data_IF_118844151537
#
_entry.id   IF_118844151537
#
_cell.length_a   1.000
_cell.length_b   1.000
_cell.length_c   1.000
_cell.angle_alpha   90.00
_cell.angle_beta   90.00
_cell.angle_gamma   90.00
#
_symmetry.space_group_name_H-M   'P 1'
#
loop_
_entity.id
_entity.type
_entity.pdbx_description
1 polymer ?
#
# COMPACT_ATOMS: atom_id res chain seq x y z
N UNK A 1 -10.76 37.46 33.03
CA UNK A 1 -11.65 36.29 32.98
C UNK A 1 -10.42 35.18 32.75
N UNK A 2 -10.86 33.86 33.81
CA UNK A 2 -10.60 32.90 33.18
C UNK A 2 -11.04 32.48 31.98
N UNK A 3 -9.75 32.06 31.12
CA UNK A 3 -9.97 30.85 29.65
C UNK A 3 -10.83 30.22 30.23
N UNK A 4 -11.54 29.86 29.37
CA UNK A 4 -12.39 28.33 30.03
C UNK A 4 -11.56 27.57 29.53
N UNK A 5 -10.60 26.95 29.37
CA UNK A 5 -9.87 25.30 29.31
C UNK A 5 -10.66 24.27 28.63
N UNK A 6 -10.84 23.26 27.74
CA UNK A 6 -11.52 21.97 27.15
C UNK A 6 -10.82 21.13 28.50
N UNK A 7 -12.06 20.46 28.86
CA UNK A 7 -11.03 18.99 29.41
C UNK A 7 -9.94 18.45 28.27
N UNK A 8 -9.19 17.85 28.58
CA UNK A 8 -7.75 17.60 28.38
C UNK A 8 -8.18 16.53 27.17
N UNK A 9 -8.88 15.44 27.62
CA UNK A 9 -9.26 14.25 26.71
C UNK A 9 -9.90 14.82 25.27
N UNK A 10 -10.67 15.62 25.70
CA UNK A 10 -11.35 16.55 24.10
C UNK A 10 -10.26 17.35 23.57
N UNK A 11 -9.57 18.00 24.01
CA UNK A 11 -8.28 18.07 23.33
C UNK A 11 -7.56 17.13 22.98
N UNK A 12 -7.05 16.33 23.11
CA UNK A 12 -6.56 14.90 22.76
C UNK A 12 -6.84 14.53 21.65
N UNK A 13 -8.54 14.65 21.86
CA UNK A 13 -9.21 14.10 20.61
C UNK A 13 -9.21 14.68 19.34
N UNK A 14 -9.40 16.67 19.46
CA UNK A 14 -9.35 17.47 18.85
C UNK A 14 -8.09 17.11 17.65
N UNK A 15 -7.12 17.22 18.82
CA UNK A 15 -5.66 16.75 17.94
C UNK A 15 -5.71 15.19 17.28
N UNK A 16 -5.74 14.61 17.86
CA UNK A 16 -5.81 13.27 17.28
C UNK A 16 -6.54 12.82 15.98
N UNK A 17 -8.13 14.19 15.55
CA UNK A 17 -8.84 14.17 14.81
C UNK A 17 -7.59 14.89 13.44
N UNK A 18 -7.28 15.84 13.74
CA UNK A 18 -6.34 17.25 13.47
C UNK A 18 -5.16 16.45 12.93
N UNK A 19 -4.85 15.88 13.72
CA UNK A 19 -3.27 15.21 13.16
C UNK A 19 -3.32 14.85 11.36
N UNK A 20 -2.42 15.37 10.64
CA UNK A 20 -2.15 14.82 9.93
C UNK A 20 -2.34 13.31 8.96
N UNK A 21 -3.56 13.07 8.17
CA UNK A 21 -3.76 11.30 7.93
C UNK A 21 -2.62 10.25 7.24
N UNK A 22 -2.39 9.35 7.75
CA UNK A 22 -1.22 9.09 7.92
C UNK A 22 -0.47 8.12 6.77
N UNK A 23 -1.15 8.74 5.16
CA UNK A 23 -0.32 8.58 4.12
C UNK A 23 0.89 8.86 4.22
N UNK A 24 1.77 8.06 3.19
CA UNK A 24 3.14 8.12 2.99
C UNK A 24 3.54 9.16 2.41
N UNK A 25 2.66 9.95 1.35
CA UNK A 25 3.26 10.88 0.81
C UNK A 25 3.31 12.39 1.84
N UNK A 26 2.45 12.11 3.06
CA UNK A 26 1.86 13.41 3.94
C UNK A 26 2.97 13.16 5.22
N UNK A 27 4.19 11.90 5.31
CA UNK A 27 5.12 11.97 6.35
C UNK A 27 5.45 13.13 7.42
N UNK A 28 6.20 13.92 6.52
CA UNK A 28 6.35 15.01 6.05
C UNK A 28 6.07 16.45 7.34
N UNK A 29 4.42 16.02 6.02
CA UNK A 29 3.64 17.26 7.26
C UNK A 29 2.86 16.72 8.33
N UNK A 30 2.81 15.41 8.58
CA UNK A 30 2.31 14.47 9.65
C UNK A 30 3.68 15.08 10.86
N UNK A 31 4.69 14.85 10.67
CA UNK A 31 6.09 15.17 11.77
C UNK A 31 5.84 16.39 11.87
N UNK A 32 5.57 17.33 10.89
CA UNK A 32 5.85 19.05 11.06
C UNK A 32 4.71 19.27 12.08
N UNK A 33 3.11 18.80 11.76
CA UNK A 33 2.29 19.04 12.37
C UNK A 33 2.49 18.43 13.60
N UNK A 34 2.67 17.32 13.88
CA UNK A 34 3.48 16.57 15.59
C UNK A 34 4.22 17.27 16.19
N UNK A 35 5.12 18.03 15.56
CA UNK A 35 6.01 19.22 16.17
C UNK A 35 5.69 20.21 16.46
N UNK A 36 4.48 20.90 15.41
CA UNK A 36 4.15 22.07 16.11
C UNK A 36 3.08 22.19 17.25
N UNK A 37 2.28 21.13 17.13
CA UNK A 37 1.50 20.74 18.82
C UNK A 37 2.13 20.32 19.28
N UNK A 38 3.69 19.49 19.59
CA UNK A 38 4.41 19.06 20.54
C UNK A 38 4.85 20.36 21.45
N UNK A 39 5.09 21.40 20.53
CA UNK A 39 5.51 23.11 21.24
C UNK A 39 4.85 23.95 21.68
N UNK A 40 3.09 22.91 21.78
CA UNK A 40 1.93 23.82 22.49
C UNK A 40 1.98 23.72 23.88
N UNK A 41 1.99 22.57 24.37
CA UNK A 41 2.14 22.40 25.90
C UNK A 41 3.37 20.49 26.11
N UNK A 42 3.36 20.48 26.78
CA UNK A 42 4.22 19.57 27.88
C UNK A 42 3.54 18.08 27.67
N UNK A 43 2.06 18.20 28.00
CA UNK A 43 1.62 16.41 27.59
C UNK A 43 1.38 16.64 26.44
N UNK A 44 1.22 17.24 25.07
CA UNK A 44 0.94 16.98 23.70
C UNK A 44 2.72 16.56 23.31
N UNK A 45 3.30 17.29 24.18
CA UNK A 45 5.12 16.47 23.40
C UNK A 45 4.76 15.02 23.85
N UNK A 46 4.45 14.46 24.80
CA UNK A 46 4.48 12.99 25.50
C UNK A 46 3.55 12.27 24.55
N UNK A 47 2.35 13.05 24.21
CA UNK A 47 1.65 11.89 23.21
C UNK A 47 2.18 12.74 21.71
N UNK A 48 2.36 13.35 21.01
CA UNK A 48 3.11 13.83 20.07
C UNK A 48 3.93 12.32 19.37
N UNK A 49 4.94 12.33 20.48
CA UNK A 49 6.33 11.27 20.77
C UNK A 49 5.50 9.75 20.90
N UNK A 50 4.26 9.44 21.37
CA UNK A 50 3.62 7.99 21.22
C UNK A 50 3.31 8.29 19.66
N UNK A 51 2.43 9.13 18.91
CA UNK A 51 1.91 9.27 17.53
C UNK A 51 2.78 9.27 16.13
N UNK A 52 4.39 9.70 16.45
CA UNK A 52 5.21 9.30 15.97
C UNK A 52 6.06 7.73 16.15
N UNK A 53 6.12 7.68 17.25
CA UNK A 53 6.36 5.84 17.45
C UNK A 53 5.18 4.72 17.33
N UNK A 54 4.03 5.31 16.79
CA UNK A 54 3.31 3.94 16.39
C UNK A 54 3.33 3.49 15.16
N UNK A 55 4.55 4.03 14.29
CA UNK A 55 4.29 3.95 12.99
C UNK A 55 5.94 3.34 12.50
N UNK A 56 5.81 2.47 12.17
CA UNK A 56 7.35 2.04 11.45
C UNK A 56 7.71 2.30 9.94
N UNK A 57 8.41 3.80 9.55
CA UNK A 57 8.65 3.52 8.02
C UNK A 57 9.68 3.37 8.04
N UNK A 58 9.53 2.44 6.66
CA UNK A 58 11.00 1.57 6.06
C UNK A 58 10.61 2.34 4.64
N UNK A 59 11.81 2.56 4.28
CA UNK A 59 11.82 2.87 2.60
C UNK A 59 13.22 2.30 2.40
N UNK A 60 13.55 1.57 1.53
CA UNK A 60 14.89 1.18 1.63
C UNK A 60 15.60 1.60 -0.12
N UNK A 61 16.66 1.72 0.46
CA UNK A 61 17.44 2.67 -0.50
C UNK A 61 18.91 1.46 -0.24
N UNK A 62 18.88 1.13 -1.73
CA UNK A 62 20.35 0.25 -2.05
C UNK A 62 21.70 0.63 -1.32
N UNK A 63 21.69 1.00 -0.19
CA UNK A 63 23.13 1.39 0.51
C UNK A 63 23.62 -0.09 1.27
N UNK A 64 25.09 0.18 1.05
CA UNK A 64 25.64 -0.83 2.44
C UNK A 64 25.70 -0.43 3.49
N UNK A 65 25.54 -1.51 4.60
CA UNK A 65 25.06 -1.53 5.42
C UNK A 65 23.41 -1.16 5.95
N UNK A 66 22.43 -1.35 4.90
CA UNK A 66 21.06 -0.94 4.81
C UNK A 66 19.89 -2.17 5.82
N UNK A 67 20.57 -3.82 5.60
CA UNK A 67 20.13 -4.53 6.11
C UNK A 67 20.40 -4.02 8.07
N UNK A 68 21.37 -3.99 8.33
CA UNK A 68 21.91 -3.51 9.99
C UNK A 68 21.03 -2.51 10.34
N UNK A 69 21.57 -1.37 9.39
CA UNK A 69 20.39 -0.50 10.16
C UNK A 69 18.86 -0.44 10.20
N UNK A 70 18.08 -1.59 9.34
CA UNK A 70 16.89 -2.31 9.08
C UNK A 70 16.87 -2.80 10.44
N UNK A 71 18.00 -3.53 11.02
CA UNK A 71 17.80 -4.49 12.05
C UNK A 71 17.99 -3.39 13.32
N UNK A 72 18.57 -2.32 13.29
CA UNK A 72 18.79 -2.16 14.46
C UNK A 72 18.41 -1.16 14.70
N UNK A 73 17.33 -0.36 13.72
CA UNK A 73 15.56 0.71 13.88
C UNK A 73 14.81 -0.31 14.59
N UNK A 74 14.54 -1.80 13.85
CA UNK A 74 13.43 -2.25 14.29
C UNK A 74 13.81 -2.86 15.51
N UNK A 75 14.98 -3.20 16.08
CA UNK A 75 15.18 -3.09 17.69
C UNK A 75 15.02 -2.22 18.58
N UNK A 76 15.22 -1.16 18.35
CA UNK A 76 15.11 0.12 18.45
C UNK A 76 13.89 0.08 18.69
N UNK A 77 12.94 -0.05 17.69
CA UNK A 77 11.76 0.33 17.84
C UNK A 77 10.29 -0.96 18.49
N UNK A 78 10.75 -1.93 18.68
CA UNK A 78 10.42 -3.31 18.99
C UNK A 78 11.12 -3.82 20.19
N UNK A 79 12.13 -4.13 20.24
CA UNK A 79 13.26 -4.68 21.36
C UNK A 79 12.86 -4.00 22.88
N UNK A 80 12.53 -2.78 22.76
CA UNK A 80 11.89 -2.64 24.42
C UNK A 80 10.91 -2.95 24.96
N UNK A 81 10.65 -3.61 25.77
CA UNK A 81 9.24 -3.81 26.41
C UNK A 81 8.68 -2.83 27.12
N UNK A 82 9.35 -1.91 27.30
CA UNK A 82 8.35 -0.42 27.79
C UNK A 82 7.99 0.24 26.91
N UNK A 83 8.26 0.12 25.36
CA UNK A 83 7.35 1.02 24.67
C UNK A 83 5.96 0.34 23.44
N UNK A 84 5.16 1.01 23.86
CA UNK A 84 4.16 0.18 23.34
C UNK A 84 4.41 -0.60 22.16
N UNK A 85 3.99 -1.59 21.56
CA UNK A 85 4.72 -2.19 20.12
C UNK A 85 4.02 -1.75 18.99
N UNK A 86 4.39 -1.29 18.12
CA UNK A 86 4.68 -0.95 16.95
C UNK A 86 3.74 -1.51 16.53
N UNK A 87 2.48 -0.59 16.06
CA UNK A 87 1.25 -1.67 15.82
C UNK A 87 0.54 -1.25 14.20
N UNK A 88 1.69 -0.25 13.50
CA UNK A 88 1.39 -0.34 12.16
C UNK A 88 2.87 -0.43 11.24
N UNK A 89 3.48 -0.85 10.37
CA UNK A 89 4.50 -1.12 9.54
C UNK A 89 3.86 -0.63 7.93
N UNK A 90 4.88 0.08 7.40
CA UNK A 90 5.22 1.15 6.24
C UNK A 90 6.42 0.63 5.65
N UNK A 91 6.03 -0.58 4.38
CA UNK A 91 7.28 -0.96 3.79
C UNK A 91 6.99 -0.61 2.19
N UNK A 92 8.55 0.47 2.21
CA UNK A 92 8.46 0.24 0.57
C UNK A 92 9.30 0.06 -0.06
N UNK A 93 9.38 -1.09 -0.95
CA UNK A 93 10.64 -1.84 -1.23
C UNK A 93 10.77 -1.79 -2.35
N UNK A 94 10.09 -0.46 -3.38
CA UNK A 94 9.79 0.06 -4.76
C UNK A 94 11.41 -0.18 -5.34
N UNK A 95 12.54 0.55 -4.71
CA UNK A 95 13.89 0.91 -4.95
C UNK A 95 14.62 -0.01 -4.87
N UNK A 96 14.15 -1.91 -4.14
CA UNK A 96 15.06 -3.00 -4.14
C UNK A 96 14.71 -3.82 -5.25
N UNK A 97 13.51 -4.09 -5.85
CA UNK A 97 13.51 -4.22 -6.93
C UNK A 97 14.07 -4.14 -8.23
N UNK A 98 14.30 -2.30 -8.60
CA UNK A 98 15.09 -1.78 -9.58
C UNK A 98 16.37 -1.89 -9.56
N UNK A 99 16.71 -2.39 -8.05
CA UNK A 99 18.16 -2.94 -7.47
C UNK A 99 17.89 -4.39 -7.70
N UNK A 100 17.19 -5.56 -7.45
CA UNK A 100 17.24 -6.88 -7.62
C UNK A 100 17.38 -7.09 -9.46
N UNK A 101 16.31 -6.40 -10.30
CA UNK A 101 16.29 -6.39 -11.73
C UNK A 101 17.71 -6.23 -12.36
N UNK A 102 18.68 -4.81 -12.17
CA UNK A 102 19.78 -5.34 -12.74
C UNK A 102 20.91 -6.46 -12.54
N UNK A 103 20.29 -7.05 -11.27
CA UNK A 103 21.22 -8.01 -10.86
C UNK A 103 20.77 -9.21 -11.87
N UNK A 104 19.69 -9.59 -11.76
CA UNK A 104 19.09 -11.02 -12.83
C UNK A 104 19.55 -10.34 -14.02
N UNK A 105 19.23 -9.71 -15.06
CA UNK A 105 19.53 -9.37 -16.19
C UNK A 105 20.74 -9.01 -16.95
N UNK A 106 21.87 -9.88 -15.73
CA UNK A 106 23.16 -9.77 -16.01
C UNK A 106 23.23 -11.30 -15.89
N UNK A 107 22.66 -12.21 -14.94
CA UNK A 107 22.56 -13.36 -15.23
C UNK A 107 21.85 -14.06 -16.27
N UNK A 108 21.17 -13.71 -17.00
CA UNK A 108 20.20 -14.33 -18.53
C UNK A 108 21.12 -13.92 -19.76
N UNK A 109 21.78 -13.40 -19.51
CA UNK A 109 22.43 -13.40 -21.19
C UNK A 109 22.88 -14.70 -21.78
N UNK A 110 21.67 -15.48 -22.33
CA UNK A 110 22.16 -17.45 -22.73
C UNK A 110 23.28 -16.60 -23.90
N UNK A 111 23.42 -15.65 -24.94
CA UNK A 111 24.18 -14.77 -25.70
C UNK A 111 25.65 -14.96 -25.47
N UNK A 112 26.19 -14.79 -24.68
CA UNK A 112 27.45 -14.82 -23.61
C UNK A 112 28.25 -16.37 -23.52
N UNK A 113 27.56 -17.04 -24.69
CA UNK A 113 28.60 -18.24 -24.98
C UNK A 113 28.59 -18.35 -26.33
N UNK A 114 29.25 -17.61 -27.09
CA UNK A 114 30.45 -18.02 -27.95
C UNK A 114 30.90 -17.08 -28.65
N UNK A 115 32.28 -16.03 -28.53
CA UNK A 115 33.25 -16.50 -29.52
C UNK A 115 34.17 -15.13 -29.14
N UNK A 116 35.51 -16.13 -29.08
CA UNK A 116 36.80 -15.15 -28.95
C UNK A 116 36.62 -14.16 -30.32
N UNK A 117 37.16 -13.01 -30.63
CA UNK A 117 38.20 -12.31 -31.26
C UNK A 117 38.41 -10.97 -30.38
N UNK A 118 39.63 -11.10 -29.82
CA UNK A 118 40.54 -9.94 -29.85
C UNK A 118 40.90 -8.87 -30.75
N UNK A 119 41.17 -7.88 -30.52
CA UNK A 119 41.54 -6.92 -30.17
C UNK A 119 41.01 -5.63 -30.45
N UNK A 120 41.58 -4.22 -29.49
CA UNK A 120 41.74 -3.23 -29.34
C UNK A 120 41.83 -2.52 -28.16
N UNK A 121 43.16 -2.80 -27.85
CA UNK A 121 43.24 -1.68 -26.36
C UNK A 121 43.09 0.05 -26.48
N UNK A 122 42.14 0.16 -25.62
CA UNK A 122 42.18 1.76 -25.61
C UNK A 122 42.33 1.88 -24.00
N UNK A 123 43.60 2.24 -23.18
CA UNK A 123 44.06 2.49 -22.25
C UNK A 123 42.90 3.50 -21.29
N UNK A 124 42.07 3.20 -20.22
CA UNK A 124 41.04 4.35 -19.52
C UNK A 124 41.39 3.41 -18.19
N UNK A 125 43.06 4.94 -17.63
CA UNK A 125 43.38 5.59 -16.73
C UNK A 125 42.37 6.43 -15.73
N UNK A 126 41.34 5.22 -15.29
CA UNK A 126 40.47 5.96 -13.95
C UNK A 126 40.22 4.49 -12.73
N UNK A 127 41.65 4.48 -12.76
CA UNK A 127 41.53 3.58 -11.13
C UNK A 127 41.11 4.06 -9.79
N UNK A 128 39.73 4.56 -9.75
CA UNK A 128 39.37 4.75 -8.22
C UNK A 128 38.60 3.71 -7.86
N UNK A 129 39.47 3.13 -6.74
CA UNK A 129 39.11 1.90 -6.32
C UNK A 129 37.74 2.34 -5.64
N UNK A 130 36.72 1.37 -6.41
CA UNK A 130 35.95 0.54 -6.36
C UNK A 130 36.23 -0.66 -5.71
N UNK A 131 37.01 -0.38 -4.48
CA UNK A 131 36.32 -1.87 -3.72
C UNK A 131 34.85 -2.44 -4.08
N UNK A 132 34.77 -3.05 -4.38
CA UNK A 132 33.96 -4.02 -4.77
C UNK A 132 33.64 -4.74 -4.25
N UNK A 133 33.50 -4.25 -2.30
CA UNK A 133 33.21 -5.17 -1.42
C UNK A 133 31.87 -5.78 -1.73
N UNK A 134 32.27 -6.79 -2.19
CA UNK A 134 31.16 -8.17 -2.72
C UNK A 134 30.15 -7.89 -1.52
N UNK A 135 29.27 -7.39 -2.12
CA UNK A 135 28.17 -7.03 -1.43
C UNK A 135 27.52 -8.72 -0.78
N UNK A 136 27.98 -8.38 0.52
CA UNK A 136 27.41 -9.63 1.53
C UNK A 136 25.69 -9.99 0.88
N UNK A 137 25.55 -11.62 0.44
CA UNK A 137 24.83 -12.13 -0.84
C UNK A 137 23.42 -11.52 -0.20
N UNK A 138 22.05 -11.70 -1.44
CA UNK A 138 21.44 -10.99 -2.10
C UNK A 138 20.22 -11.02 -0.14
N UNK A 139 20.47 -10.32 0.28
CA UNK A 139 19.33 -9.84 1.42
C UNK A 139 18.15 -9.58 1.22
N UNK A 140 16.98 -9.86 1.53
CA UNK A 140 15.75 -9.34 1.42
C UNK A 140 15.34 -8.84 2.48
N UNK A 141 14.80 -7.31 2.38
CA UNK A 141 13.93 -6.63 3.88
C UNK A 141 13.23 -7.75 4.27
N UNK A 142 12.66 -8.29 3.75
CA UNK A 142 11.52 -9.18 4.20
C UNK A 142 12.25 -10.22 5.34
N UNK A 143 13.11 -10.72 5.23
CA UNK A 143 14.11 -11.41 6.46
C UNK A 143 14.14 -11.10 7.18
N UNK A 144 15.04 -9.62 7.63
CA UNK A 144 15.14 -8.51 8.46
C UNK A 144 14.01 -8.44 9.35
N UNK A 145 12.43 -8.16 8.53
CA UNK A 145 11.40 -8.33 9.00
C UNK A 145 10.39 -9.40 9.55
N UNK A 146 10.39 -10.36 9.18
CA UNK A 146 9.78 -11.65 9.37
C UNK A 146 9.73 -11.81 10.86
N UNK A 147 10.44 -11.95 11.85
CA UNK A 147 10.39 -11.78 13.60
C UNK A 147 9.54 -10.67 13.90
N UNK A 148 9.18 -9.55 13.86
CA UNK A 148 8.43 -9.10 13.81
C UNK A 148 7.19 -8.51 13.40
N UNK A 149 7.35 -8.80 12.02
CA UNK A 149 6.03 -9.01 11.29
C UNK A 149 4.52 -9.64 12.29
N UNK A 150 4.52 -10.96 13.28
CA UNK A 150 3.38 -11.30 13.97
C UNK A 150 2.73 -10.38 15.25
N UNK A 151 3.59 -9.37 15.52
CA UNK A 151 2.94 -7.92 16.52
C UNK A 151 2.62 -7.04 15.80
N UNK A 152 2.29 -6.73 14.11
CA UNK A 152 2.06 -5.35 13.88
C UNK A 152 0.67 -6.00 13.02
N UNK A 153 -0.29 -5.09 13.79
CA UNK A 153 -1.39 -5.24 13.65
C UNK A 153 -1.82 -4.47 12.14
N UNK A 154 -0.97 -3.59 11.65
CA UNK A 154 -1.28 -3.26 10.49
C UNK A 154 0.06 -2.78 9.35
N UNK A 155 -0.42 -3.40 8.31
CA UNK A 155 0.62 -3.40 7.18
C UNK A 155 0.22 -2.94 5.72
N UNK A 156 1.13 -1.89 5.53
CA UNK A 156 1.36 -0.96 4.17
C UNK A 156 2.32 -1.39 3.61
N UNK A 157 2.14 -1.70 2.70
CA UNK A 157 2.98 -2.65 1.40
C UNK A 157 2.61 -1.61 0.23
N UNK A 158 4.34 -0.88 -0.16
CA UNK A 158 4.33 -0.80 -1.24
C UNK A 158 5.74 -1.47 -1.90
N UNK A 159 5.44 -3.15 -2.24
CA UNK A 159 6.17 -3.87 -3.12
C UNK A 159 6.56 -3.77 -4.28
N UNK A 160 7.60 -3.97 -5.17
CA UNK A 160 7.69 -4.24 -6.15
C UNK A 160 7.46 -5.85 -7.07
N UNK A 161 6.91 -5.93 -8.05
CA UNK A 161 6.52 -6.91 -9.01
C UNK A 161 7.28 -7.88 -8.77
N UNK A 162 8.41 -8.05 -7.80
CA UNK A 162 9.27 -9.87 -7.72
C UNK A 162 9.55 -10.12 -6.23
N UNK A 163 8.37 -10.20 -5.60
CA UNK A 163 8.07 -11.77 -4.44
C UNK A 163 8.25 -12.51 -5.07
N UNK A 164 8.23 -13.24 -6.10
CA UNK A 164 8.84 -14.71 -6.29
C UNK A 164 10.04 -15.04 -5.75
N UNK A 165 11.39 -14.18 -5.54
CA UNK A 165 12.27 -14.33 -5.19
C UNK A 165 12.19 -14.69 -3.92
N UNK A 166 11.49 -13.87 -3.25
CA UNK A 166 11.56 -14.10 -1.63
C UNK A 166 10.61 -15.17 -1.68
N UNK A 167 10.15 -15.73 -1.91
CA UNK A 167 9.12 -17.40 -1.59
C UNK A 167 8.07 -16.65 -1.38
N UNK A 168 6.30 -17.46 -0.83
CA UNK A 168 5.17 -16.81 -0.15
C UNK A 168 5.60 -15.33 1.02
N UNK A 169 5.37 -14.51 0.31
CA UNK A 169 5.22 -13.59 1.47
C UNK A 169 4.58 -13.90 2.84
N UNK A 170 5.88 -14.09 4.01
CA UNK A 170 4.56 -14.76 5.56
C UNK A 170 3.71 -13.66 5.83
N UNK A 171 2.52 -13.57 4.86
CA UNK A 171 1.85 -12.11 5.71
C UNK A 171 1.36 -12.57 7.45
N UNK A 172 2.10 -11.74 8.38
CA UNK A 172 1.33 -12.20 9.63
C UNK A 172 -0.03 -12.69 10.11
N UNK A 173 0.12 -14.07 11.00
CA UNK A 173 -0.92 -14.40 11.38
C UNK A 173 -1.70 -12.95 12.25
N UNK A 174 -1.14 -12.41 13.03
CA UNK A 174 -1.50 -11.44 13.57
C UNK A 174 -2.23 -9.67 12.80
N UNK A 175 -1.86 -9.75 11.57
CA UNK A 175 -2.19 -8.82 10.90
C UNK A 175 -3.54 -8.43 10.78
N UNK A 176 -4.21 -7.33 10.74
CA UNK A 176 -5.87 -6.77 11.02
C UNK A 176 -5.95 -6.53 10.01
N UNK A 177 -5.44 -5.53 9.39
CA UNK A 177 -5.66 -4.65 8.16
C UNK A 177 -4.19 -4.60 7.35
N UNK A 178 -4.51 -4.48 6.18
CA UNK A 178 -3.44 -4.67 4.95
C UNK A 178 -3.82 -3.71 3.63
N UNK A 179 -2.68 -2.98 3.65
CA UNK A 179 -2.73 -2.33 2.47
C UNK A 179 -1.70 -2.26 1.14
N UNK A 180 -2.35 -2.95 0.55
CA UNK A 180 -1.24 -2.74 -1.01
C UNK A 180 -1.73 -1.86 -2.19
N UNK A 181 -0.61 -1.38 -3.09
CA UNK A 181 -0.57 -0.15 -3.65
C UNK A 181 0.12 -1.06 -5.09
N UNK A 182 -0.67 -0.01 -6.55
CA UNK A 182 -0.24 -0.44 -7.64
C UNK A 182 0.80 -1.13 -8.54
N UNK A 183 2.16 -0.73 -7.83
CA UNK A 183 3.28 -1.03 -7.79
C UNK A 183 3.78 -2.20 -7.74
N UNK A 184 3.00 -2.80 -6.33
CA UNK A 184 3.38 -4.24 -5.54
C UNK A 184 3.48 -5.58 -6.08
N UNK A 185 2.23 -5.50 -7.32
CA UNK A 185 2.37 -6.67 -8.08
C UNK A 185 1.80 -6.49 -9.42
N UNK A 186 2.78 -7.01 -10.30
CA UNK A 186 2.36 -7.24 -11.88
C UNK A 186 1.31 -8.05 -11.76
N UNK A 187 1.02 -7.50 -13.10
CA UNK A 187 -0.26 -7.81 -13.70
C UNK A 187 -0.68 -9.25 -13.72
N UNK A 188 0.32 -10.48 -13.25
CA UNK A 188 0.30 -11.73 -13.20
C UNK A 188 -0.05 -12.56 -11.81
N UNK A 189 0.34 -11.51 -11.07
CA UNK A 189 0.88 -12.35 -9.49
C UNK A 189 -0.44 -12.17 -8.18
N UNK A 190 -1.70 -11.66 -8.17
CA UNK A 190 -2.74 -11.36 -7.42
C UNK A 190 -2.66 -13.25 -6.58
N UNK A 191 -2.51 -14.24 -7.60
CA UNK A 191 -2.67 -15.64 -7.08
C UNK A 191 -2.02 -16.00 -5.68
N UNK A 192 -0.80 -14.98 -5.62
CA UNK A 192 0.05 -15.48 -4.26
C UNK A 192 -0.14 -15.30 -3.42
N UNK A 193 -0.89 -13.74 -3.18
CA UNK A 193 -1.25 -13.31 -1.99
C UNK A 193 -2.48 -14.03 -1.41
N UNK A 194 -3.21 -14.57 -2.48
CA UNK A 194 -4.16 -15.20 -2.09
C UNK A 194 -4.18 -16.81 -1.02
N UNK A 195 -2.51 -17.21 -1.11
CA UNK A 195 -2.42 -18.38 -0.35
C UNK A 195 -2.09 -18.15 0.65
N UNK A 196 -1.23 -16.85 0.97
CA UNK A 196 -0.63 -16.46 2.24
C UNK A 196 -1.59 -15.40 3.00
N UNK A 197 -2.94 -15.15 2.54
CA UNK A 197 -3.38 -13.88 3.31
C UNK A 197 -3.77 -14.49 4.95
N UNK A 198 -3.49 -13.35 5.96
CA UNK A 198 -3.92 -13.53 7.33
C UNK A 198 -4.93 -14.48 7.42
N UNK A 199 -5.31 -14.95 8.62
CA UNK A 199 -6.54 -15.44 8.81
C UNK A 199 -7.22 -14.54 9.93
N UNK A 200 -6.63 -14.00 10.14
CA UNK A 200 -7.23 -12.80 11.18
C UNK A 200 -7.83 -11.14 10.42
N UNK A 201 -7.13 -11.45 9.51
CA UNK A 201 -7.63 -9.88 8.04
C UNK A 201 -8.82 -9.58 8.27
N UNK A 202 -9.03 -8.49 8.89
CA UNK A 202 -10.41 -7.93 8.93
C UNK A 202 -10.84 -6.72 7.70
N UNK A 203 -9.40 -5.90 7.64
CA UNK A 203 -9.84 -4.77 6.52
C UNK A 203 -8.37 -4.84 5.48
N UNK A 204 -8.90 -4.78 3.96
CA UNK A 204 -8.18 -5.14 2.94
C UNK A 204 -8.18 -3.75 2.61
N UNK A 205 -6.91 -3.15 1.69
CA UNK A 205 -7.02 -1.65 0.99
C UNK A 205 -6.43 -2.39 -0.04
N UNK A 206 -6.71 -2.29 -1.50
CA UNK A 206 -6.21 -2.68 -2.83
C UNK A 206 -5.96 -0.94 -3.58
N UNK A 207 -4.65 -0.51 -3.97
CA UNK A 207 -5.03 0.72 -4.37
C UNK A 207 -3.86 0.07 -6.40
N UNK A 208 -4.92 0.37 -7.52
CA UNK A 208 -4.73 0.36 -8.77
C UNK A 208 -4.84 -1.28 -8.75
N UNK A 209 -4.85 -2.24 -8.20
CA UNK A 209 -4.56 -3.50 -8.45
C UNK A 209 -5.90 -3.73 -9.50
N UNK A 210 -5.38 -4.67 -10.51
CA UNK A 210 -6.30 -5.77 -11.30
C UNK A 210 -6.38 -6.91 -10.81
N UNK A 211 -7.85 -6.62 -10.53
CA UNK A 211 -8.93 -8.14 -9.72
C UNK A 211 -9.36 -9.10 -10.96
N UNK A 212 -8.69 -9.26 -12.07
CA UNK A 212 -9.69 -10.28 -12.54
C UNK A 212 -9.69 -11.68 -12.21
N UNK A 213 -9.14 -12.63 -11.88
CA UNK A 213 -9.03 -13.90 -12.04
C UNK A 213 -9.16 -14.92 -10.57
N UNK A 214 -9.57 -13.87 -9.41
CA UNK A 214 -9.83 -14.70 -7.88
C UNK A 214 -9.59 -13.82 -6.68
N UNK A 215 -10.63 -13.13 -6.54
CA UNK A 215 -10.51 -12.88 -4.48
C UNK A 215 -10.71 -14.03 -3.64
N UNK A 216 -8.92 -14.25 -2.64
CA UNK A 216 -8.80 -15.52 -1.88
C UNK A 216 -10.26 -15.31 -1.07
N UNK A 217 -9.95 -16.64 -0.47
CA UNK A 217 -10.84 -16.60 1.21
C UNK A 217 -10.22 -16.16 1.89
N UNK A 218 -10.95 -14.93 2.32
CA UNK A 218 -10.51 -14.36 3.20
C UNK A 218 -11.77 -14.06 4.21
N UNK A 219 -12.03 -15.31 5.04
CA UNK A 219 -13.65 -15.07 5.84
C UNK A 219 -13.83 -14.20 6.81
N UNK A 220 -12.94 -13.72 7.62
CA UNK A 220 -12.69 -12.73 8.24
C UNK A 220 -12.83 -11.30 7.90
N UNK A 221 -12.68 -10.80 6.55
CA UNK A 221 -12.68 -9.68 5.90
C UNK A 221 -13.82 -8.95 6.08
N UNK A 222 -14.26 -7.87 6.70
CA UNK A 222 -15.15 -7.18 6.92
C UNK A 222 -15.06 -5.62 5.82
N UNK A 223 -13.70 -4.94 5.32
CA UNK A 223 -13.79 -4.25 5.06
C UNK A 223 -12.80 -4.38 4.29
N UNK A 224 -13.36 -4.19 2.87
CA UNK A 224 -12.52 -4.06 1.23
C UNK A 224 -12.89 -2.99 1.01
N UNK A 225 -11.47 -2.16 0.59
CA UNK A 225 -11.49 -0.81 -0.35
C UNK A 225 -10.62 -1.26 -1.16
N UNK A 226 -11.20 -0.53 -2.71
CA UNK A 226 -10.68 -0.30 -4.10
C UNK A 226 -10.40 0.76 -4.02
N UNK A 227 -8.68 1.21 -4.67
CA UNK A 227 -8.65 2.89 -5.08
C UNK A 227 -8.13 2.56 -6.07
N UNK A 228 -8.55 3.17 -7.30
CA UNK A 228 -8.23 2.72 -9.01
C UNK A 228 -8.10 1.57 -9.21
N UNK A 229 -8.59 0.15 -8.60
CA UNK A 229 -8.31 -0.75 -8.87
C UNK A 229 -9.24 -1.14 -10.23
N UNK A 230 -9.18 -2.07 -11.06
CA UNK A 230 -10.42 -2.66 -12.17
C UNK A 230 -10.64 -3.46 -11.46
N UNK A 231 -11.73 -4.44 -11.27
CA UNK A 231 -12.43 -5.09 -10.25
C UNK A 231 -13.41 -5.69 -11.68
N UNK A 232 -12.96 -6.92 -12.12
CA UNK A 232 -13.77 -8.03 -13.06
C UNK A 232 -13.70 -9.26 -12.42
N UNK A 233 -15.03 -9.64 -12.05
CA UNK A 233 -15.27 -11.04 -11.98
C UNK A 233 -16.37 -11.33 -13.03
N UNK A 234 -15.91 -12.07 -13.47
CA UNK A 234 -16.65 -13.03 -14.26
C UNK A 234 -17.86 -14.01 -14.21
N UNK A 235 -18.98 -13.65 -14.51
CA UNK A 235 -20.25 -14.03 -13.74
C UNK A 235 -20.09 -15.32 -13.80
N UNK A 236 -20.20 -16.55 -13.17
CA UNK A 236 -21.11 -16.63 -11.87
C UNK A 236 -20.09 -16.53 -10.48
N UNK A 237 -18.91 -16.71 -10.02
CA UNK A 237 -18.35 -17.28 -8.42
C UNK A 237 -18.25 -15.80 -7.95
N UNK A 238 -18.83 -15.43 -7.19
CA UNK A 238 -18.90 -14.24 -6.16
C UNK A 238 -18.04 -15.32 -5.36
N UNK A 239 -16.78 -15.52 -4.58
CA UNK A 239 -15.90 -15.71 -4.43
C UNK A 239 -16.84 -15.88 -2.92
N UNK A 240 -17.30 -17.01 -2.20
CA UNK A 240 -18.42 -17.30 -0.99
C UNK A 240 -17.01 -16.40 0.17
N UNK A 241 -16.00 -16.13 0.10
CA UNK A 241 -14.89 -15.65 1.18
C UNK A 241 -15.49 -14.12 0.95
N UNK A 242 -16.47 -13.35 0.06
CA UNK A 242 -16.61 -12.29 0.38
C UNK A 242 -18.13 -12.11 0.80
N UNK A 243 -18.74 -12.93 1.12
CA UNK A 243 -19.93 -13.02 1.67
C UNK A 243 -20.34 -12.55 2.98
N UNK A 244 -19.07 -12.35 3.72
CA UNK A 244 -19.12 -11.82 4.86
C UNK A 244 -18.54 -10.01 5.04
N UNK A 245 -18.53 -9.24 3.93
CA UNK A 245 -17.99 -7.90 3.85
C UNK A 245 -19.08 -7.19 4.59
N UNK A 246 -19.31 -6.43 5.77
CA UNK A 246 -19.87 -5.10 5.89
C UNK A 246 -19.99 -4.02 5.19
N UNK A 247 -18.73 -3.44 5.29
CA UNK A 247 -18.09 -2.40 4.00
C UNK A 247 -17.47 -2.64 3.48
N UNK A 248 -18.10 -2.21 1.80
CA UNK A 248 -16.92 -1.88 0.82
C UNK A 248 -16.96 -0.46 0.24
N UNK A 249 -15.70 -0.03 -0.22
CA UNK A 249 -15.54 1.10 -0.68
C UNK A 249 -14.94 0.93 -2.30
N UNK A 250 -15.43 1.61 -3.18
CA UNK A 250 -14.59 1.46 -4.59
C UNK A 250 -14.35 3.35 -4.80
N UNK A 251 -13.15 3.85 -4.93
CA UNK A 251 -12.94 5.03 -4.80
C UNK A 251 -11.70 5.29 -6.13
N UNK A 252 -12.27 6.36 -7.45
CA UNK A 252 -12.15 6.35 -8.52
C UNK A 252 -11.93 5.01 -9.71
N UNK A 253 -12.35 4.22 -8.98
CA UNK A 253 -11.90 2.87 -9.87
C UNK A 253 -12.97 2.57 -11.07
N UNK A 254 -12.07 1.71 -11.68
CA UNK A 254 -12.94 1.02 -13.25
C UNK A 254 -14.17 0.52 -12.81
N UNK A 255 -14.96 0.13 -12.08
CA UNK A 255 -15.78 -0.84 -11.86
C UNK A 255 -17.18 -0.47 -12.89
N UNK A 256 -17.49 -1.12 -13.59
CA UNK A 256 -18.66 -1.06 -14.11
C UNK A 256 -19.39 -0.14 -13.52
N UNK A 257 -20.45 0.69 -13.91
CA UNK A 257 -21.21 1.02 -12.95
C UNK A 257 -23.09 0.66 -13.47
N UNK A 258 -22.96 -0.07 -14.63
CA UNK A 258 -23.86 -0.53 -14.67
C UNK A 258 -25.35 -0.65 -13.28
N UNK A 259 -26.27 -0.56 -13.48
CA UNK A 259 -27.11 -1.59 -12.81
C UNK A 259 -27.28 -2.54 -12.21
N UNK A 260 -26.99 -3.77 -12.99
CA UNK A 260 -26.78 -4.92 -13.03
C UNK A 260 -25.59 -5.16 -12.08
N UNK A 261 -24.42 -4.72 -12.69
CA UNK A 261 -23.54 -4.44 -11.44
C UNK A 261 -23.34 -4.68 -10.14
N UNK A 262 -24.70 -3.67 -9.70
CA UNK A 262 -25.36 -3.10 -8.31
C UNK A 262 -25.98 -4.64 -7.53
N UNK A 263 -26.20 -5.39 -8.42
CA UNK A 263 -26.95 -6.78 -7.83
C UNK A 263 -25.89 -7.23 -7.79
N UNK A 264 -24.57 -7.33 -8.49
CA UNK A 264 -23.52 -8.21 -7.97
C UNK A 264 -23.20 -7.89 -6.28
N UNK A 265 -23.30 -6.74 -6.15
CA UNK A 265 -23.05 -5.71 -4.76
C UNK A 265 -23.99 -6.49 -3.70
N UNK A 266 -25.11 -6.97 -3.90
CA UNK A 266 -26.17 -7.33 -2.84
C UNK A 266 -25.96 -7.78 -2.29
N UNK A 267 -25.26 -9.43 -2.42
CA UNK A 267 -25.25 -10.52 -1.44
C UNK A 267 -24.36 -10.25 -0.59
N UNK A 268 -23.39 -9.65 -1.00
CA UNK A 268 -22.00 -9.77 0.01
C UNK A 268 -21.63 -8.24 0.49
N UNK A 269 -21.74 -7.08 0.61
CA UNK A 269 -21.93 -6.08 1.19
C UNK A 269 -23.03 -5.22 1.95
N UNK A 270 -22.68 -5.44 3.27
CA UNK A 270 -24.06 -4.30 4.14
C UNK A 270 -24.07 -3.00 3.99
N UNK A 271 -23.11 -2.53 3.39
CA UNK A 271 -22.94 -0.84 3.04
C UNK A 271 -21.66 -0.86 1.86
N UNK A 272 -22.26 -0.59 0.69
CA UNK A 272 -21.41 0.09 -0.48
C UNK A 272 -21.23 1.63 -0.94
N UNK A 273 -20.15 1.96 -0.70
CA UNK A 273 -19.70 3.28 -1.47
C UNK A 273 -19.09 3.36 -2.45
N UNK A 274 -19.46 4.12 -3.44
CA UNK A 274 -19.11 4.51 -4.99
C UNK A 274 -18.53 5.79 -4.89
N UNK A 275 -16.86 5.95 -5.19
CA UNK A 275 -16.52 7.53 -5.23
C UNK A 275 -15.87 7.35 -6.86
N UNK A 276 -16.95 8.26 -7.98
CA UNK A 276 -16.52 7.83 -9.09
C UNK A 276 -15.88 9.20 -9.47
N UNK A 277 -14.31 9.33 -10.46
CA UNK A 277 -13.87 10.22 -11.02
C UNK A 277 -14.50 10.64 -12.43
N UNK A 278 -14.67 9.88 -13.24
CA UNK A 278 -15.74 9.54 -14.37
C UNK A 278 -16.62 8.69 -14.65
N UNK A 279 -17.93 9.28 -15.13
CA UNK A 279 -18.75 8.70 -15.98
C UNK A 279 -18.13 7.51 -16.41
N UNK A 280 -18.29 6.22 -16.44
CA UNK A 280 -17.91 5.13 -17.85
C UNK A 280 -18.64 5.51 -18.98
N UNK A 281 -18.06 5.50 -20.07
CA UNK A 281 -18.60 5.70 -21.49
C UNK A 281 -19.35 4.61 -21.57
N UNK A 282 -21.17 4.67 -21.46
CA UNK A 282 -21.69 3.39 -21.82
C UNK A 282 -21.23 2.69 -22.96
N UNK A 283 -20.69 3.28 -24.13
CA UNK A 283 -20.36 2.45 -25.30
C UNK A 283 -19.15 1.77 -25.00
N UNK A 284 -18.50 2.13 -23.95
CA UNK A 284 -16.96 0.85 -23.39
C UNK A 284 -17.32 -0.08 -22.20
N UNK A 285 -18.16 0.01 -21.92
CA UNK A 285 -19.15 -0.84 -20.78
C UNK A 285 -19.24 -2.08 -22.23
N UNK A 286 -18.81 -2.96 -22.55
CA UNK A 286 -19.16 -4.14 -23.25
C UNK A 286 -20.26 -4.77 -22.40
N UNK A 287 -21.41 -4.52 -22.82
CA UNK A 287 -22.69 -5.41 -22.16
C UNK A 287 -22.56 -6.79 -21.92
N UNK A 288 -22.36 -6.64 -20.36
CA UNK A 288 -22.47 -8.44 -19.80
C UNK A 288 -23.89 -8.49 -19.94
N UNK A 289 -24.57 -9.16 -21.55
CA UNK A 289 -25.72 -9.28 -21.44
C UNK A 289 -25.94 -10.71 -21.56
N UNK A 290 -25.88 -11.08 -20.12
CA UNK A 290 -26.53 -13.06 -20.45
C UNK A 290 -26.70 -13.03 -18.79
N UNK A 291 -25.97 -12.75 -17.39
CA UNK A 291 -26.25 -13.03 -15.94
C UNK A 291 -27.55 -12.85 -15.58
N UNK A 292 -28.70 -13.54 -15.45
CA UNK A 292 -29.31 -13.60 -14.25
C UNK A 292 -28.59 -13.24 -13.24
N UNK A 293 -29.62 -11.93 -12.46
CA UNK A 293 -29.04 -11.80 -11.10
C UNK A 293 -29.34 -12.87 -9.92
N UNK A 294 -28.35 -12.60 -9.43
CA UNK A 294 -28.10 -13.43 -8.23
C UNK A 294 -29.59 -13.92 -7.29
N UNK A 295 -29.80 -15.10 -7.17
CA UNK A 295 -31.29 -15.31 -6.41
C UNK A 295 -30.71 -15.29 -5.01
N UNK A 296 -29.88 -14.65 -4.23
CA UNK A 296 -29.27 -14.50 -2.85
C UNK A 296 -30.45 -13.33 -2.32
N UNK A 297 -30.74 -13.47 -1.10
CA UNK A 297 -31.09 -12.34 -0.09
C UNK A 297 -30.17 -11.08 -0.63
N UNK A 298 -30.37 -10.14 -0.46
CA UNK A 298 -29.98 -8.86 -0.48
C UNK A 298 -29.52 -8.46 0.72
N UNK A 299 -28.11 -8.78 1.16
CA UNK A 299 -27.29 -8.39 2.63
C UNK A 299 -27.40 -6.86 2.48
N UNK A 300 -27.26 -5.96 1.25
CA UNK A 300 -27.24 -4.19 1.23
C UNK A 300 -28.31 -3.63 1.70
N UNK A 301 -27.90 -3.01 2.96
CA UNK A 301 -28.68 -1.97 4.04
C UNK A 301 -28.38 -0.09 3.66
N UNK A 302 -27.41 -0.57 2.38
CA UNK A 302 -26.71 1.11 2.68
C UNK A 302 -26.02 1.11 1.09
N UNK A 303 -26.37 1.83 0.29
CA UNK A 303 -25.90 2.10 -0.92
C UNK A 303 -25.55 3.51 -1.21
N UNK A 304 -24.08 4.10 -1.79
CA UNK A 304 -23.96 5.61 -1.69
C UNK A 304 -23.12 5.83 -2.94
N UNK A 305 -23.22 6.49 -3.85
CA UNK A 305 -22.56 7.28 -5.04
C UNK A 305 -22.25 8.71 -4.77
N UNK A 306 -20.49 9.17 -4.80
CA UNK A 306 -20.78 10.38 -4.98
C UNK A 306 -19.47 10.25 -6.38
N UNK A 307 -19.84 12.02 -7.05
CA UNK A 307 -18.74 11.88 -7.84
C UNK A 307 -17.94 12.79 -7.29
N UNK A 308 -16.62 12.71 -7.41
CA UNK A 308 -15.37 12.51 -7.03
C UNK A 308 -15.30 14.20 -8.25
N UNK A 309 -15.60 15.27 -7.79
CA UNK A 309 -15.40 16.40 -8.55
C UNK A 309 -13.58 16.42 -8.71
N UNK A 310 -13.17 16.40 -9.76
CA UNK A 310 -11.78 16.84 -10.09
C UNK A 310 -11.49 18.15 -9.52
N UNK A 311 -10.29 18.15 -8.08
CA UNK A 311 -9.76 19.19 -7.72
C UNK A 311 -9.66 20.36 -8.81
N UNK A 312 -10.23 21.49 -9.15
CA UNK A 312 -10.28 22.36 -10.30
C UNK A 312 -8.49 22.90 -10.50
N UNK A 313 -8.19 21.92 -11.54
CA UNK A 313 -6.78 22.09 -11.62
C UNK A 313 -6.22 23.95 -11.31
N UNK A 314 -5.42 23.78 -10.58
CA UNK A 314 -5.01 25.15 -10.24
C UNK A 314 -4.83 25.87 -11.74
N UNK A 315 -5.29 26.87 -11.97
CA UNK A 315 -4.74 27.27 -13.53
C UNK A 315 -3.91 28.27 -13.48
N UNK A 316 -2.53 27.18 -14.25
CA UNK A 316 -1.63 27.04 -14.62
C UNK A 316 -0.76 28.57 -14.33
N UNK A 317 -0.11 28.39 -12.87
CA UNK A 317 0.50 29.62 -12.31
C UNK A 317 0.90 30.31 -13.64
N UNK A 318 1.05 31.65 -13.96
CA UNK A 318 1.23 32.91 -14.88
C UNK A 318 2.75 32.28 -15.06
N UNK A 319 3.05 31.66 -16.33
CA UNK A 319 4.58 31.50 -16.31
C UNK A 319 5.03 32.80 -15.79
N UNK A 320 6.26 32.78 -14.80
CA UNK A 320 6.91 33.89 -13.81
C UNK A 320 7.66 34.34 -15.25
N UNK A 321 8.69 33.69 -16.16
CA UNK A 321 9.10 33.93 -17.59
C UNK A 321 8.25 34.85 -18.87
N UNK A 322 6.90 34.79 -18.31
CA UNK A 322 5.86 35.33 -19.90
C UNK A 322 6.48 37.13 -19.33
N UNK A 323 6.98 37.59 -18.72
CA UNK A 323 6.62 39.44 -18.53
C UNK A 323 8.25 39.86 -18.80
N UNK A 324 9.26 39.22 -18.83
CA UNK A 324 10.34 39.54 -19.19
C UNK A 324 10.91 39.84 -20.94
N UNK A 325 9.58 39.63 -21.79
CA UNK A 325 10.11 39.97 -23.04
C UNK A 325 9.25 41.18 -23.88
#
# INVERSE_FOLDING_TARGET
MPAFRLPFELELHILELATPPRVSKSVHRRVYGLRQIALVHRSFTKWAHVKLHEQFLFTFRGRAGEQERLQERLTAGFGSPSLRMLSRLYLDTRAWCEDAKWKLDRFDDPYNSSSESQSHARPTEHAADQDDDALSGPWSPYDVLRPWLPAVKSVWLFTPYSLEAAGPFPLCTGTEYLEIDEHAWGDEHWPDLCLAAPANLTSLVLRSVDLQDSVPSLPNLRTLVLIRSSFWLDYPEVPTALLSIDVFESIASDLACHPNDLAFFQPFARTARFYQTTCPDPAKLGYCHGASPPTAPSRLETCTFTWLTAAPVPASSPDPLATLR
#
